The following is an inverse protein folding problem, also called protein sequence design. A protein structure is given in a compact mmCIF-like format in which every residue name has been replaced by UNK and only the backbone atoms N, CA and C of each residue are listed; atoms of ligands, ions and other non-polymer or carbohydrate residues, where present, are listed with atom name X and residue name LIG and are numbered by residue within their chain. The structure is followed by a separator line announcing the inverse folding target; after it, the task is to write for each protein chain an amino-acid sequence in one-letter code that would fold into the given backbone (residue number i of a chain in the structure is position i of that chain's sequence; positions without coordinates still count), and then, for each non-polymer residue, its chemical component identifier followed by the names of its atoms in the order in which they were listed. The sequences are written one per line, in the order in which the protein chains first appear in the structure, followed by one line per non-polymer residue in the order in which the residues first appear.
data_IF_513113182578
#
_entry.id   IF_513113182578
#
_cell.length_a   1.000
_cell.length_b   1.000
_cell.length_c   1.000
_cell.angle_alpha   90.00
_cell.angle_beta   90.00
_cell.angle_gamma   90.00
#
_symmetry.space_group_name_H-M   'P 1'
#
loop_
_entity.id
_entity.type
_entity.pdbx_description
1 polymer ?
#
# COMPACT_ATOMS: atom_id res chain seq x y z
N UNK A 1 -4.68 -23.81 -52.90
CA UNK A 1 -5.19 -22.41 -52.91
C UNK A 1 -6.41 -22.40 -52.26
N UNK A 2 -6.43 -21.70 -50.93
CA UNK A 2 -7.10 -20.89 -50.19
C UNK A 2 -6.25 -19.65 -49.13
N UNK A 3 -6.95 -18.66 -49.32
CA UNK A 3 -6.23 -17.56 -48.12
C UNK A 3 -6.79 -18.10 -47.04
N UNK A 4 -5.93 -17.99 -45.79
CA UNK A 4 -6.80 -17.45 -44.56
C UNK A 4 -6.65 -16.03 -44.83
N UNK A 5 -7.65 -15.27 -44.45
CA UNK A 5 -7.66 -13.94 -44.07
C UNK A 5 -8.02 -13.63 -42.71
N UNK A 6 -6.83 -13.06 -42.43
CA UNK A 6 -6.95 -12.34 -41.23
C UNK A 6 -8.15 -10.88 -41.05
N UNK A 7 -8.70 -11.60 -40.05
CA UNK A 7 -9.47 -9.55 -39.58
C UNK A 7 -8.39 -9.47 -38.14
N UNK A 8 -8.25 -8.41 -38.92
CA UNK A 8 -7.44 -7.47 -36.95
C UNK A 8 -8.34 -6.88 -37.29
N UNK A 9 -9.12 -7.22 -35.23
CA UNK A 9 -9.59 -7.05 -34.33
C UNK A 9 -9.30 -5.54 -33.64
N UNK A 10 -9.46 -4.21 -34.20
CA UNK A 10 -9.32 -3.47 -33.48
C UNK A 10 -10.54 -2.93 -32.53
N UNK A 11 -10.06 -3.69 -31.30
CA UNK A 11 -10.89 -2.93 -29.79
C UNK A 11 -10.75 -2.24 -29.90
N UNK A 12 -11.53 -0.77 -29.84
CA UNK A 12 -11.12 0.67 -29.68
C UNK A 12 -11.92 0.36 -28.16
N UNK A 13 -10.53 1.54 -26.96
CA UNK A 13 -10.86 2.00 -26.03
C UNK A 13 -12.30 3.30 -26.10
N UNK A 14 -13.00 2.96 -25.55
CA UNK A 14 -14.69 3.89 -25.39
C UNK A 14 -15.76 3.39 -24.38
N UNK A 15 -15.58 3.11 -23.24
CA UNK A 15 -17.29 2.52 -22.53
C UNK A 15 -16.48 2.63 -21.50
N UNK A 16 -16.82 3.97 -20.78
CA UNK A 16 -16.68 4.01 -19.68
C UNK A 16 -16.45 6.10 -18.95
N UNK A 17 -17.89 6.35 -19.57
CA UNK A 17 -18.55 7.31 -18.86
C UNK A 17 -19.92 8.23 -18.86
N UNK A 18 -20.88 7.09 -18.76
CA UNK A 18 -22.43 7.94 -18.65
C UNK A 18 -23.26 7.78 -17.43
N UNK A 19 -22.80 8.01 -16.26
CA UNK A 19 -23.37 8.49 -14.79
C UNK A 19 -23.67 9.68 -14.14
N UNK A 20 -24.02 10.89 -15.15
CA UNK A 20 -24.08 12.31 -14.12
C UNK A 20 -25.48 12.46 -14.51
N UNK A 21 -26.53 12.55 -13.94
CA UNK A 21 -27.46 13.54 -13.80
C UNK A 21 -27.89 14.03 -12.51
N UNK A 22 -28.22 15.78 -12.26
CA UNK A 22 -27.97 16.29 -11.17
C UNK A 22 -29.20 16.06 -10.46
N UNK A 23 -28.99 15.64 -9.06
CA UNK A 23 -30.34 15.60 -7.59
C UNK A 23 -30.47 17.68 -7.97
N UNK A 24 -31.83 17.48 -7.99
CA UNK A 24 -32.45 18.87 -8.17
C UNK A 24 -33.02 19.47 -6.60
N UNK A 25 -32.85 20.95 -6.63
CA UNK A 25 -33.09 21.83 -5.22
C UNK A 25 -34.23 21.51 -4.66
N UNK A 26 -34.11 21.34 -3.25
CA UNK A 26 -34.79 22.05 -2.39
C UNK A 26 -34.83 21.95 -0.88
N UNK A 27 -34.79 23.35 -0.62
CA UNK A 27 -34.44 23.41 0.35
C UNK A 27 -35.60 24.34 0.91
N UNK A 28 -36.50 23.20 1.74
CA UNK A 28 -37.64 23.91 2.79
C UNK A 28 -37.44 24.75 3.61
N UNK A 29 -38.14 25.60 4.31
CA UNK A 29 -37.73 26.37 5.76
C UNK A 29 -38.91 26.26 6.41
N UNK A 30 -38.56 25.54 8.12
CA UNK A 30 -39.65 26.49 9.12
C UNK A 30 -39.13 27.71 9.61
N UNK A 31 -39.51 28.99 9.66
CA UNK A 31 -39.16 29.94 10.29
C UNK A 31 -40.29 29.04 11.44
N UNK A 32 -40.40 29.11 13.00
CA UNK A 32 -40.89 29.76 14.16
C UNK A 32 -40.05 30.70 15.07
N UNK A 33 -41.00 31.85 15.26
CA UNK A 33 -40.34 33.08 16.41
C UNK A 33 -41.45 33.22 17.05
N UNK A 34 -41.09 34.54 18.00
CA UNK A 34 -41.89 34.71 19.10
C UNK A 34 -41.72 34.15 20.72
N UNK A 35 -40.54 34.76 21.42
CA UNK A 35 -40.97 36.02 22.57
C UNK A 35 -41.64 34.73 24.22
N UNK A 36 -41.19 35.30 25.34
CA UNK A 36 -40.33 35.97 25.84
C UNK A 36 -39.67 35.65 27.47
N UNK A 37 -39.35 36.13 28.27
CA UNK A 37 -39.46 37.54 28.91
C UNK A 37 -38.00 37.71 29.69
N UNK A 38 -37.84 39.23 29.78
CA UNK A 38 -37.28 40.45 31.17
C UNK A 38 -36.62 40.01 31.94
N UNK A 39 -34.87 40.71 32.34
CA UNK A 39 -34.68 40.90 33.71
C UNK A 39 -33.94 40.22 34.11
N UNK A 40 -32.52 40.75 35.05
CA UNK A 40 -32.14 41.70 35.93
C UNK A 40 -30.81 42.12 36.09
N UNK A 41 -30.33 43.28 35.99
CA UNK A 41 -29.00 43.93 36.65
C UNK A 41 -27.81 43.70 36.33
N UNK A 42 -26.60 44.07 35.93
CA UNK A 42 -26.01 45.20 36.12
C UNK A 42 -25.80 45.24 38.03
N UNK A 43 -24.06 45.98 37.73
CA UNK A 43 -23.11 46.56 37.38
C UNK A 43 -21.91 45.91 37.71
N UNK A 44 -20.44 46.33 37.50
CA UNK A 44 -19.79 47.68 37.71
C UNK A 44 -18.63 47.61 37.00
N UNK A 45 -17.79 48.64 36.82
CA UNK A 45 -16.64 48.53 36.20
C UNK A 45 -15.15 49.85 36.94
N UNK A 46 -14.43 49.96 36.83
CA UNK A 46 -13.58 50.05 35.78
C UNK A 46 -11.86 49.54 35.78
N UNK A 47 -11.21 50.20 35.15
CA UNK A 47 -9.43 49.66 35.04
C UNK A 47 -8.67 50.93 36.12
N UNK A 48 -7.21 50.22 36.36
CA UNK A 48 -6.36 50.43 36.05
C UNK A 48 -5.01 50.60 36.04
N UNK A 49 -3.48 51.19 35.48
CA UNK A 49 -2.41 50.88 35.49
C UNK A 49 -1.37 51.02 36.58
N UNK A 50 -0.45 50.44 36.33
CA UNK A 50 1.15 51.14 36.52
C UNK A 50 1.75 50.24 37.88
N UNK A 51 2.96 50.89 37.88
CA UNK A 51 3.69 50.83 39.21
C UNK A 51 5.49 49.79 39.24
N UNK A 52 6.14 50.02 38.59
CA UNK A 52 8.11 49.68 38.34
C UNK A 52 8.41 49.42 39.70
N UNK A 53 9.47 48.61 39.99
CA UNK A 53 11.11 49.43 40.39
C UNK A 53 11.45 47.94 41.93
N UNK A 54 12.51 47.34 41.75
CA UNK A 54 13.64 47.05 42.25
C UNK A 54 14.16 46.84 43.31
N UNK A 55 14.87 46.52 43.81
CA UNK A 55 15.96 46.18 44.55
C UNK A 55 15.68 45.69 46.26
N UNK A 56 16.28 44.82 47.09
CA UNK A 56 17.44 44.90 47.04
C UNK A 56 17.85 43.21 48.11
N UNK A 57 19.06 42.57 47.73
CA UNK A 57 20.44 42.48 48.79
C UNK A 57 19.76 42.55 50.11
N UNK A 58 20.03 41.12 51.21
CA UNK A 58 21.88 40.59 51.69
C UNK A 58 21.63 39.58 52.54
N UNK A 59 22.47 38.31 52.55
CA UNK A 59 23.79 37.62 52.04
C UNK A 59 24.12 36.89 52.77
N UNK A 60 25.16 36.06 52.33
CA UNK A 60 25.32 34.84 53.00
C UNK A 60 24.80 33.46 53.87
N UNK A 61 26.02 32.57 53.65
CA UNK A 61 26.90 31.72 53.07
C UNK A 61 27.49 30.27 54.06
N UNK A 62 28.12 29.45 54.10
CA UNK A 62 28.99 28.04 54.31
C UNK A 62 28.72 27.17 55.00
N UNK A 63 28.77 25.83 54.21
CA UNK A 63 29.39 24.93 54.06
C UNK A 63 28.74 23.56 54.95
N UNK A 64 29.52 22.43 54.38
CA UNK A 64 30.28 21.64 54.40
C UNK A 64 29.66 20.48 53.77
N UNK A 65 30.85 19.59 53.13
CA UNK A 65 31.35 18.42 53.18
C UNK A 65 30.06 17.15 53.36
N UNK A 66 29.61 16.50 52.56
CA UNK A 66 29.84 14.63 52.58
C UNK A 66 29.19 13.99 51.82
N UNK A 67 29.57 12.66 51.37
CA UNK A 67 28.97 11.60 50.48
C UNK A 67 28.30 10.67 50.85
N UNK A 68 26.67 10.48 50.13
CA UNK A 68 26.53 9.03 50.29
C UNK A 68 25.35 8.77 49.23
N UNK A 69 25.69 7.76 48.34
CA UNK A 69 24.43 7.07 47.47
C UNK A 69 23.18 6.16 48.22
N UNK A 70 22.14 6.91 47.56
CA UNK A 70 20.82 5.85 47.62
C UNK A 70 19.87 5.83 45.79
N UNK A 71 18.86 5.32 45.48
CA UNK A 71 18.57 5.26 43.81
C UNK A 71 17.01 6.13 43.57
N UNK A 72 16.82 7.06 42.90
CA UNK A 72 15.50 7.11 42.55
C UNK A 72 15.42 7.22 41.01
N UNK A 73 14.70 6.43 40.28
CA UNK A 73 13.67 6.31 38.68
C UNK A 73 14.04 7.59 38.34
N UNK A 74 14.32 7.49 37.12
CA UNK A 74 14.08 8.15 36.02
C UNK A 74 12.98 8.04 35.72
N UNK A 75 11.64 9.51 35.19
CA UNK A 75 10.55 9.35 34.50
C UNK A 75 10.36 9.39 33.54
N UNK A 76 10.60 8.41 32.24
CA UNK A 76 10.24 8.19 31.20
C UNK A 76 8.80 8.13 30.50
N UNK A 77 8.54 9.77 29.91
CA UNK A 77 7.38 9.80 29.92
C UNK A 77 6.87 8.77 28.39
N UNK A 78 5.80 7.91 29.08
CA UNK A 78 5.08 7.46 28.20
C UNK A 78 3.83 8.33 26.98
N UNK A 79 4.55 8.34 25.75
CA UNK A 79 3.25 9.14 24.64
C UNK A 79 2.66 7.60 23.92
N UNK A 80 1.62 7.57 24.99
CA UNK A 80 0.69 6.84 24.41
C UNK A 80 0.06 7.61 23.15
N UNK A 81 0.83 7.11 22.18
CA UNK A 81 0.41 7.66 20.68
C UNK A 81 -1.12 6.40 20.74
N UNK A 82 -2.35 6.49 20.85
CA UNK A 82 -3.32 5.79 20.48
C UNK A 82 -3.72 5.64 19.12
N UNK A 83 -3.10 4.41 18.69
CA UNK A 83 -2.88 4.12 16.80
C UNK A 83 -4.26 4.28 16.66
N UNK A 84 -4.68 5.21 16.01
CA UNK A 84 -6.26 5.12 15.42
C UNK A 84 -5.91 5.16 14.06
N UNK A 85 -5.53 3.95 13.40
CA UNK A 85 -5.88 3.55 11.38
C UNK A 85 -7.11 3.50 11.58
N UNK A 86 -7.91 4.47 10.80
CA UNK A 86 -9.31 4.04 10.34
C UNK A 86 -8.76 3.56 9.15
N UNK A 87 -8.42 2.52 9.00
CA UNK A 87 -8.97 1.45 7.55
C UNK A 87 -9.72 0.37 8.25
N UNK A 88 -11.25 1.37 7.66
CA UNK A 88 -12.40 0.80 7.95
C UNK A 88 -12.59 -0.80 7.18
N UNK A 89 -11.47 -1.58 7.13
CA UNK A 89 -11.69 -2.36 6.15
C UNK A 89 -13.53 -3.48 6.22
N UNK A 90 -13.92 -3.69 4.74
CA UNK A 90 -15.32 -3.61 4.14
C UNK A 90 -15.60 -5.18 4.93
N UNK A 91 -15.85 -5.33 6.05
CA UNK A 91 -16.24 -6.83 6.82
C UNK A 91 -17.26 -7.53 6.37
N UNK A 92 -16.92 -8.16 5.29
CA UNK A 92 -18.01 -9.30 4.49
C UNK A 92 -18.39 -10.53 5.03
N UNK A 93 -19.82 -10.60 5.95
CA UNK A 93 -20.12 -11.44 6.60
C UNK A 93 -20.31 -12.44 5.63
N UNK A 94 -19.80 -13.77 5.79
CA UNK A 94 -19.73 -15.32 4.84
C UNK A 94 -21.13 -15.55 5.24
N UNK A 95 -21.91 -16.19 4.74
CA UNK A 95 -23.28 -16.68 5.37
C UNK A 95 -23.03 -18.58 4.80
N UNK A 96 -22.70 -18.97 6.09
CA UNK A 96 -21.90 -20.62 5.38
C UNK A 96 -23.97 -21.03 5.39
N UNK A 97 -23.90 -22.18 4.27
CA UNK A 97 -25.06 -23.42 4.03
C UNK A 97 -24.37 -24.44 3.21
N UNK A 98 -23.96 -25.67 4.24
CA UNK A 98 -23.67 -26.42 3.53
C UNK A 98 -24.45 -27.90 3.12
N UNK A 99 -24.72 -28.44 1.71
CA UNK A 99 -25.28 -29.85 1.78
C UNK A 99 -24.22 -30.59 0.71
N UNK A 100 -24.20 -31.85 0.75
CA UNK A 100 -23.58 -33.10 0.52
C UNK A 100 -24.45 -33.86 -0.96
N UNK A 101 -23.36 -34.36 -1.45
CA UNK A 101 -23.38 -36.05 -1.57
C UNK A 101 -22.99 -36.10 -3.20
N UNK A 102 -21.43 -36.57 -3.07
CA UNK A 102 -21.04 -38.32 -3.72
C UNK A 102 -21.38 -38.35 -4.95
N UNK A 103 -19.68 -38.88 -6.11
CA UNK A 103 -18.99 -39.50 -6.55
C UNK A 103 -19.76 -40.26 -7.54
N UNK A 104 -18.70 -40.55 -8.08
CA UNK A 104 -18.58 -41.60 -9.55
C UNK A 104 -18.19 -41.50 -10.84
N UNK A 105 -17.31 -42.01 -12.06
CA UNK A 105 -16.35 -42.67 -11.75
C UNK A 105 -15.75 -43.04 -12.83
N UNK A 106 -14.51 -43.58 -12.73
CA UNK A 106 -13.50 -44.26 -13.63
C UNK A 106 -13.11 -44.00 -15.07
N UNK A 107 -11.36 -43.43 -15.67
CA UNK A 107 -10.76 -44.05 -16.26
C UNK A 107 -11.22 -44.45 -18.12
N UNK A 108 -10.25 -44.15 -18.44
CA UNK A 108 -9.57 -44.86 -19.87
C UNK A 108 -8.91 -44.28 -20.82
N UNK A 109 -7.93 -44.17 -21.20
CA UNK A 109 -6.18 -43.33 -21.98
C UNK A 109 -6.73 -43.80 -23.21
N UNK A 110 -6.09 -43.14 -24.34
CA UNK A 110 -5.20 -43.70 -25.29
C UNK A 110 -4.66 -42.66 -25.59
N UNK A 111 -3.51 -43.37 -26.62
CA UNK A 111 -2.58 -42.30 -26.53
C UNK A 111 -1.80 -42.44 -28.52
N UNK A 112 -1.84 -41.39 -28.92
CA UNK A 112 -0.83 -41.30 -30.34
C UNK A 112 -0.20 -39.80 -30.47
N UNK A 113 1.24 -39.86 -31.29
CA UNK A 113 2.15 -39.03 -31.07
C UNK A 113 2.58 -38.40 -32.20
N UNK A 114 2.41 -36.73 -31.81
CA UNK A 114 2.55 -35.64 -32.08
C UNK A 114 2.86 -35.47 -33.53
N UNK A 115 2.73 -33.98 -34.57
CA UNK A 115 4.05 -33.76 -35.04
C UNK A 115 4.88 -32.64 -34.35
N UNK A 116 5.59 -32.72 -33.88
CA UNK A 116 6.66 -31.43 -33.98
C UNK A 116 6.30 -30.19 -34.52
N UNK A 117 6.29 -29.42 -34.06
CA UNK A 117 6.26 -27.86 -34.58
C UNK A 117 7.32 -27.33 -33.78
N UNK A 118 8.69 -26.53 -34.49
CA UNK A 118 9.70 -25.99 -34.01
C UNK A 118 8.47 -24.31 -34.15
N UNK A 119 7.93 -24.28 -32.59
CA UNK A 119 7.90 -22.84 -32.39
C UNK A 119 8.67 -22.93 -31.86
N UNK A 120 9.16 -21.23 -31.76
CA UNK A 120 10.29 -20.67 -31.19
C UNK A 120 10.47 -20.28 -29.47
N UNK A 121 10.82 -21.20 -29.08
CA UNK A 121 10.68 -20.96 -27.12
C UNK A 121 11.76 -19.51 -27.52
N UNK A 122 10.93 -18.43 -27.25
CA UNK A 122 11.26 -17.07 -26.43
C UNK A 122 11.71 -17.57 -25.21
N UNK A 123 12.79 -17.49 -24.57
CA UNK A 123 12.78 -17.48 -22.96
C UNK A 123 12.59 -16.50 -22.91
N UNK A 124 11.68 -16.00 -21.75
CA UNK A 124 10.59 -14.98 -21.46
C UNK A 124 11.97 -14.61 -20.37
N UNK A 125 12.93 -14.18 -20.75
CA UNK A 125 14.27 -13.73 -19.81
C UNK A 125 13.39 -12.60 -18.65
N UNK A 126 13.18 -12.38 -17.51
CA UNK A 126 13.39 -11.92 -16.95
C UNK A 126 14.82 -10.84 -16.30
N UNK A 127 14.37 -9.89 -16.95
CA UNK A 127 15.44 -9.43 -17.31
C UNK A 127 14.87 -7.73 -16.94
N UNK A 128 14.24 -7.28 -15.49
CA UNK A 128 13.90 -5.79 -15.35
C UNK A 128 14.77 -4.77 -15.68
N UNK A 129 16.21 -4.90 -16.05
CA UNK A 129 16.84 -4.09 -16.55
C UNK A 129 16.94 -3.11 -18.06
N UNK A 130 16.16 -4.41 -18.58
CA UNK A 130 15.58 -4.25 -20.14
C UNK A 130 14.68 -3.87 -20.11
N UNK A 131 13.99 -2.93 -18.98
CA UNK A 131 12.88 -2.25 -18.69
C UNK A 131 12.87 -0.59 -18.63
N UNK A 132 12.12 0.13 -19.45
CA UNK A 132 12.59 1.79 -19.79
C UNK A 132 11.60 2.36 -18.86
N UNK A 133 12.32 1.97 -17.44
CA UNK A 133 11.88 2.56 -16.26
C UNK A 133 12.28 4.14 -15.67
N UNK A 134 11.41 4.98 -15.36
CA UNK A 134 11.50 6.02 -14.96
C UNK A 134 12.93 6.43 -13.67
N UNK A 135 13.47 7.09 -13.43
CA UNK A 135 14.73 7.23 -12.89
C UNK A 135 13.98 7.62 -11.14
N UNK A 136 14.32 8.18 -10.19
CA UNK A 136 14.04 8.80 -8.93
C UNK A 136 13.89 10.36 -9.31
N UNK A 137 14.56 10.96 -10.30
CA UNK A 137 14.92 12.40 -11.00
C UNK A 137 13.64 12.99 -11.97
N UNK A 138 13.28 11.90 -12.98
CA UNK A 138 12.27 11.49 -13.44
C UNK A 138 11.00 10.82 -13.72
N UNK A 139 10.28 10.74 -12.22
CA UNK A 139 9.27 10.05 -11.89
C UNK A 139 7.71 11.06 -12.38
N UNK A 140 6.91 10.34 -13.12
CA UNK A 140 5.60 10.61 -12.82
C UNK A 140 4.55 11.21 -12.39
N UNK A 141 5.37 12.22 -11.62
CA UNK A 141 4.78 13.34 -10.55
C UNK A 141 2.74 13.47 -11.16
N UNK A 142 2.48 13.27 -11.78
CA UNK A 142 0.87 13.48 -12.07
C UNK A 142 0.08 12.08 -12.50
N UNK A 143 0.98 10.74 -12.23
CA UNK A 143 0.27 9.48 -12.50
C UNK A 143 1.10 8.67 -11.44
N UNK A 144 -0.30 7.89 -11.05
CA UNK A 144 -0.21 6.77 -9.62
C UNK A 144 0.20 5.49 -10.05
N UNK A 145 0.29 5.06 -11.18
CA UNK A 145 1.12 4.06 -12.09
C UNK A 145 1.06 3.94 -13.57
N UNK A 146 1.77 3.50 -14.19
CA UNK A 146 1.82 3.54 -15.27
C UNK A 146 2.15 2.02 -16.02
N UNK A 147 1.62 1.39 -16.69
CA UNK A 147 1.65 0.30 -17.59
C UNK A 147 3.05 0.53 -18.35
N UNK A 148 3.81 -0.72 -18.33
CA UNK A 148 4.72 -1.24 -18.46
C UNK A 148 5.02 -2.59 -19.45
N UNK A 149 5.97 -2.69 -20.52
CA UNK A 149 6.32 -4.39 -21.02
C UNK A 149 4.72 -4.28 -21.83
N UNK A 150 4.04 -3.15 -22.47
CA UNK A 150 2.49 -3.16 -23.11
C UNK A 150 1.89 -3.96 -22.17
N UNK A 151 2.21 -3.78 -20.86
CA UNK A 151 1.20 -4.39 -19.76
C UNK A 151 1.29 -6.12 -19.85
N UNK A 152 2.35 -7.02 -20.39
CA UNK A 152 2.30 -8.16 -19.92
C UNK A 152 3.91 -8.36 -19.53
N UNK A 153 3.77 -9.24 -18.02
CA UNK A 153 4.41 -9.86 -17.27
C UNK A 153 5.95 -10.20 -17.72
N UNK A 154 6.84 -10.51 -16.99
CA UNK A 154 8.10 -10.89 -17.19
C UNK A 154 7.93 -12.68 -16.64
N UNK A 155 7.23 -13.27 -16.69
CA UNK A 155 7.14 -14.82 -15.85
C UNK A 155 7.71 -15.55 -17.25
N UNK A 156 8.67 -16.57 -16.68
CA UNK A 156 9.14 -17.17 -18.03
C UNK A 156 8.14 -18.46 -18.13
N UNK A 157 8.12 -19.72 -18.92
CA UNK A 157 7.31 -20.37 -18.87
C UNK A 157 7.27 -21.36 -17.72
N UNK A 158 8.77 -21.36 -17.07
CA UNK A 158 9.21 -22.19 -15.73
C UNK A 158 8.54 -21.73 -14.71
N UNK A 159 8.29 -20.73 -14.51
CA UNK A 159 7.62 -19.77 -13.53
C UNK A 159 5.86 -20.25 -13.51
N UNK A 160 5.68 -20.44 -14.74
CA UNK A 160 4.03 -20.62 -14.81
C UNK A 160 3.89 -22.19 -15.00
N UNK A 161 4.73 -22.46 -14.92
CA UNK A 161 4.77 -24.42 -14.69
C UNK A 161 4.51 -24.85 -13.54
N UNK A 162 4.86 -23.81 -12.64
CA UNK A 162 4.35 -24.19 -10.70
C UNK A 162 2.85 -24.40 -10.53
N UNK A 163 2.48 -25.64 -10.10
CA UNK A 163 1.22 -25.32 -10.13
C UNK A 163 1.22 -25.99 -7.72
N UNK A 164 2.25 -25.73 -7.16
CA UNK A 164 1.72 -25.92 -5.66
C UNK A 164 2.21 -24.21 -5.19
N UNK A 165 0.74 -24.00 -4.40
CA UNK A 165 0.81 -22.45 -4.16
C UNK A 165 1.89 -22.37 -2.85
N UNK A 166 2.62 -21.10 -3.59
CA UNK A 166 3.60 -20.27 -2.40
C UNK A 166 3.67 -18.99 -2.30
N UNK A 167 4.70 -18.71 -1.42
CA UNK A 167 4.81 -17.32 -1.33
C UNK A 167 6.41 -17.17 -1.05
N UNK A 168 7.55 -16.05 -1.03
CA UNK A 168 8.84 -16.24 -0.98
C UNK A 168 9.17 -14.62 -0.86
N UNK A 169 9.82 -14.20 -0.07
CA UNK A 169 10.90 -12.65 0.07
C UNK A 169 11.94 -13.36 0.02
N UNK A 170 13.23 -12.44 -0.60
CA UNK A 170 14.47 -12.46 -0.93
C UNK A 170 14.75 -11.90 0.57
N UNK A 171 16.02 -12.43 0.59
CA UNK A 171 16.68 -12.13 1.87
C UNK A 171 17.36 -10.24 1.87
N UNK A 172 16.60 -9.23 3.15
CA UNK A 172 16.97 -8.24 3.11
C UNK A 172 18.97 -7.63 2.32
N UNK A 173 19.22 -6.85 1.87
CA UNK A 173 20.44 -6.58 1.09
C UNK A 173 21.33 -6.05 2.44
N UNK A 174 22.64 -5.61 2.01
CA UNK A 174 24.07 -5.12 3.10
C UNK A 174 23.40 -3.82 3.84
N UNK A 175 22.20 -2.99 3.03
CA UNK A 175 21.85 -1.82 3.77
C UNK A 175 20.40 -1.96 4.67
N UNK A 176 20.11 -3.61 4.35
CA UNK A 176 19.08 -3.73 4.95
C UNK A 176 17.93 -3.21 4.39
N UNK A 177 17.73 -2.88 3.33
CA UNK A 177 16.51 -2.82 2.44
C UNK A 177 15.74 -3.94 1.60
N UNK A 178 14.82 -4.03 1.44
CA UNK A 178 14.02 -4.90 0.79
C UNK A 178 14.41 -5.47 -0.16
N UNK A 179 14.09 -7.20 -1.21
CA UNK A 179 14.02 -7.46 -2.21
C UNK A 179 13.04 -7.80 -3.21
N UNK A 180 12.53 -8.86 -4.10
CA UNK A 180 11.54 -9.46 -4.80
C UNK A 180 10.99 -10.21 -3.66
N UNK A 181 9.77 -9.75 -4.03
CA UNK A 181 8.28 -10.75 -3.72
C UNK A 181 7.94 -11.43 -4.75
N UNK A 182 7.88 -12.75 -4.30
CA UNK A 182 7.74 -13.31 -5.32
C UNK A 182 6.36 -14.71 -5.23
N UNK A 183 5.53 -15.25 -5.97
CA UNK A 183 4.49 -16.12 -4.96
C UNK A 183 3.61 -17.02 -6.62
N UNK A 184 3.05 -17.44 -5.73
CA UNK A 184 1.90 -18.32 -6.36
C UNK A 184 0.32 -18.30 -5.67
N UNK A 185 -0.43 -17.70 -5.74
CA UNK A 185 -1.43 -17.01 -4.64
C UNK A 185 -2.30 -18.13 -5.05
N UNK A 186 -2.78 -18.14 -4.30
CA UNK A 186 -4.26 -19.35 -4.21
C UNK A 186 -4.52 -19.17 -3.05
N UNK A 187 -6.19 -19.29 -2.97
CA UNK A 187 -6.81 -19.83 -1.55
C UNK A 187 -6.44 -20.34 -0.10
N UNK A 188 -5.83 -21.34 -0.32
CA UNK A 188 -5.08 -21.91 0.75
C UNK A 188 -3.61 -21.05 1.19
N UNK A 189 -3.86 -19.73 0.77
CA UNK A 189 -2.57 -18.68 1.21
C UNK A 189 -3.27 -18.02 2.05
N UNK A 190 -4.81 -17.45 2.23
CA UNK A 190 -4.99 -16.43 2.41
C UNK A 190 -5.55 -16.29 4.05
N UNK A 191 -4.94 -15.87 4.67
CA UNK A 191 -5.49 -15.56 6.09
C UNK A 191 -6.25 -16.08 6.26
N UNK A 192 -7.05 -16.23 7.35
CA UNK A 192 -8.82 -16.36 8.05
C UNK A 192 -8.61 -15.50 9.38
N UNK A 193 -7.61 -14.94 10.12
CA UNK A 193 -7.36 -14.19 11.45
C UNK A 193 -7.08 -12.67 10.88
N UNK A 194 -7.44 -11.85 11.70
CA UNK A 194 -7.43 -10.56 11.42
C UNK A 194 -5.88 -10.19 11.81
N UNK A 195 -5.21 -9.04 10.99
CA UNK A 195 -4.08 -8.48 10.96
C UNK A 195 -3.18 -7.81 12.17
N UNK A 196 -1.90 -8.68 12.33
CA UNK A 196 -1.11 -7.98 13.56
C UNK A 196 -0.39 -6.03 13.54
N UNK A 197 -0.19 -5.77 14.57
CA UNK A 197 0.18 -5.17 14.84
C UNK A 197 1.67 -4.79 14.14
N UNK A 198 1.80 -4.19 13.11
CA UNK A 198 3.28 -3.92 12.42
C UNK A 198 3.79 -3.01 12.73
N UNK A 199 3.55 -1.88 13.90
CA UNK A 199 4.11 -0.93 14.06
C UNK A 199 5.68 -0.53 14.67
N UNK A 200 6.22 -2.12 14.90
CA UNK A 200 7.53 -2.54 15.38
C UNK A 200 8.52 -2.59 14.48
N UNK A 201 7.84 -2.39 13.32
CA UNK A 201 8.94 -2.65 12.06
C UNK A 201 8.66 -1.31 11.49
N UNK A 202 10.04 -0.99 11.55
CA UNK A 202 10.36 0.38 10.70
C UNK A 202 11.08 0.36 9.36
N UNK A 203 11.15 -0.05 8.35
CA UNK A 203 11.80 -0.42 7.05
C UNK A 203 13.36 0.63 6.85
N UNK A 204 13.99 0.57 5.59
CA UNK A 204 14.64 1.73 5.34
C UNK A 204 14.39 2.79 4.93
N UNK A 205 15.08 3.55 4.97
CA UNK A 205 14.52 5.37 4.61
C UNK A 205 12.97 5.71 5.58
N UNK A 206 12.65 4.94 6.77
CA UNK A 206 11.56 5.25 8.07
C UNK A 206 11.59 6.53 8.23
N UNK A 207 11.20 7.60 8.32
CA UNK A 207 11.54 9.29 8.51
C UNK A 207 9.83 9.73 8.73
N UNK A 208 9.29 9.45 9.57
CA UNK A 208 7.69 9.85 9.70
C UNK A 208 7.09 11.21 9.44
N UNK A 209 6.77 11.45 8.15
CA UNK A 209 6.25 13.06 8.22
C UNK A 209 4.32 13.23 8.34
N UNK A 210 4.30 14.92 8.91
CA UNK A 210 2.82 15.06 9.30
C UNK A 210 2.14 15.97 8.70
N UNK A 211 1.72 16.05 7.19
CA UNK A 211 0.95 17.24 6.77
C UNK A 211 -0.66 16.93 6.54
N UNK A 212 -1.05 18.06 6.28
CA UNK A 212 -2.15 18.31 5.71
C UNK A 212 -3.15 18.07 4.21
N UNK A 213 -2.11 17.62 3.67
CA UNK A 213 -2.20 17.12 2.16
C UNK A 213 -2.51 16.02 2.14
N UNK A 214 -1.58 15.36 2.89
CA UNK A 214 -1.78 13.65 3.12
C UNK A 214 -3.36 13.26 3.69
N UNK A 215 -3.67 12.12 3.22
CA UNK A 215 -4.95 11.20 3.58
C UNK A 215 -4.55 10.77 4.88
N UNK A 216 -5.56 10.88 5.92
CA UNK A 216 -5.29 11.02 7.52
C UNK A 216 -4.00 11.24 7.71
N UNK A 217 -3.38 12.33 7.47
CA UNK A 217 -1.71 12.90 7.66
C UNK A 217 -0.69 12.49 7.57
N UNK A 218 -0.88 11.06 7.82
CA UNK A 218 0.70 10.64 7.90
C UNK A 218 0.99 10.33 6.64
N UNK A 219 2.61 10.61 6.26
CA UNK A 219 3.24 10.50 5.25
C UNK A 219 3.25 8.78 4.27
N UNK A 220 4.08 8.78 5.76
CA UNK A 220 4.83 6.95 5.63
C UNK A 220 3.79 5.92 5.92
N UNK A 221 3.34 4.91 4.81
CA UNK A 221 2.93 3.86 5.33
C UNK A 221 4.01 2.05 5.76
N UNK A 222 3.80 1.39 6.30
CA UNK A 222 4.75 0.21 6.46
C UNK A 222 3.90 -0.83 5.10
N UNK A 223 4.21 -0.26 3.96
CA UNK A 223 3.75 -0.62 2.69
C UNK A 223 4.17 -2.35 2.30
N UNK A 224 3.07 -3.22 2.80
CA UNK A 224 3.26 -4.61 2.27
C UNK A 224 4.07 -4.91 0.81
N UNK A 225 5.02 -5.77 0.35
CA UNK A 225 4.86 -6.68 -1.04
C UNK A 225 3.95 -7.02 -1.62
N UNK A 226 3.45 -7.95 -0.82
CA UNK A 226 2.41 -8.94 -0.77
C UNK A 226 1.63 -8.61 0.10
N UNK A 227 0.54 -8.12 -0.22
CA UNK A 227 -0.54 -7.46 1.25
C UNK A 227 -0.89 -8.65 2.01
N UNK A 228 -1.58 -8.48 3.11
CA UNK A 228 -1.29 -9.76 4.16
C UNK A 228 -2.70 -10.51 3.58
N UNK A 229 -3.87 -9.47 3.11
CA UNK A 229 -5.13 -10.51 2.67
C UNK A 229 -4.59 -11.57 1.71
N UNK A 230 -3.44 -11.76 1.02
CA UNK A 230 -3.17 -12.93 -0.04
C UNK A 230 -2.18 -13.26 0.85
N UNK A 231 -1.43 -13.57 1.81
CA UNK A 231 -0.56 -14.53 2.76
C UNK A 231 -0.34 -14.59 4.53
N UNK A 232 -0.99 -13.60 4.88
CA UNK A 232 -0.87 -13.06 6.16
C UNK A 232 0.55 -12.82 6.43
N UNK A 233 1.39 -12.29 5.67
CA UNK A 233 2.99 -12.83 6.31
C UNK A 233 3.45 -10.91 6.76
N UNK A 234 3.21 -10.91 7.76
CA UNK A 234 3.62 -9.37 8.06
C UNK A 234 5.01 -9.57 8.51
N UNK A 235 6.04 -9.66 8.14
CA UNK A 235 7.36 -10.07 8.18
C UNK A 235 8.19 -9.04 7.73
N UNK A 236 9.35 -8.85 8.27
CA UNK A 236 10.18 -7.48 7.91
C UNK A 236 11.14 -7.84 6.78
N UNK A 237 10.92 -8.70 6.01
CA UNK A 237 11.31 -8.42 4.30
C UNK A 237 10.23 -8.53 3.39
N UNK A 238 9.11 -8.58 3.76
CA UNK A 238 7.69 -8.29 2.92
C UNK A 238 7.44 -6.77 3.24
N UNK A 239 8.04 -5.83 3.97
CA UNK A 239 7.55 -4.44 4.44
C UNK A 239 8.16 -3.29 3.89
N UNK A 240 7.99 -2.14 3.02
CA UNK A 240 8.79 -1.26 2.92
C UNK A 240 8.08 -0.05 3.23
N UNK A 241 8.65 1.11 2.91
CA UNK A 241 8.45 2.34 3.13
C UNK A 241 7.86 2.94 1.96
N UNK A 242 6.76 3.18 1.95
CA UNK A 242 6.31 4.11 0.80
C UNK A 242 5.07 4.61 1.07
N UNK A 243 4.83 5.85 0.59
CA UNK A 243 3.55 7.33 0.89
C UNK A 243 2.50 6.51 0.66
N UNK A 244 2.00 7.38 1.76
CA UNK A 244 0.04 7.05 1.74
C UNK A 244 -0.56 6.80 0.28
N UNK A 245 0.09 8.03 -0.75
CA UNK A 245 -0.73 7.48 -1.92
C UNK A 245 -0.06 6.92 -2.82
N UNK A 246 1.21 6.22 -2.81
CA UNK A 246 1.76 4.78 -3.33
C UNK A 246 1.19 3.62 -2.90
N UNK A 247 0.71 3.75 -1.31
CA UNK A 247 0.25 2.89 -0.82
C UNK A 247 -1.20 2.22 -1.11
N UNK A 248 -1.97 3.50 -1.27
CA UNK A 248 -3.11 3.36 -1.38
C UNK A 248 -4.11 3.59 -2.70
N UNK A 249 -3.28 4.50 -3.55
CA UNK A 249 -3.62 5.06 -5.16
C UNK A 249 -3.28 4.11 -6.01
N UNK A 250 -1.85 4.03 -5.52
CA UNK A 250 -0.57 2.68 -6.50
C UNK A 250 -1.19 1.56 -6.38
N UNK A 251 -0.96 0.88 -5.24
CA UNK A 251 -0.71 -0.83 -4.53
C UNK A 251 -1.96 -1.20 -4.99
N UNK A 252 -2.79 -0.79 -3.78
CA UNK A 252 -3.84 -1.46 -3.33
C UNK A 252 -5.44 -1.85 -4.30
N UNK A 253 -5.70 -0.85 -5.16
CA UNK A 253 -5.94 -1.07 -6.74
C UNK A 253 -5.36 -3.01 -7.00
N UNK A 254 -4.07 -3.03 -7.39
CA UNK A 254 -4.12 -4.29 -7.78
C UNK A 254 -4.19 -5.29 -6.74
N UNK A 255 -3.65 -4.94 -6.17
CA UNK A 255 -3.83 -5.61 -4.55
C UNK A 255 -4.74 -6.55 -4.70
N UNK A 256 -6.11 -5.26 -4.33
CA UNK A 256 -7.39 -6.10 -4.59
C UNK A 256 -8.01 -6.56 -5.72
N UNK A 257 -7.65 -6.34 -6.68
CA UNK A 257 -7.95 -6.92 -7.97
C UNK A 257 -7.37 -8.88 -7.84
N UNK A 258 -6.13 -8.84 -7.74
CA UNK A 258 -5.17 -9.81 -7.26
C UNK A 258 -6.25 -11.00 -6.58
N UNK A 259 -6.46 -10.22 -4.66
CA UNK A 259 -7.21 -11.14 -3.96
C UNK A 259 -8.50 -11.50 -4.71
N UNK A 260 -9.33 -10.40 -4.80
CA UNK A 260 -10.39 -10.66 -5.63
C UNK A 260 -10.91 -11.97 -6.68
N UNK A 261 -9.73 -12.07 -7.38
CA UNK A 261 -9.71 -13.35 -8.47
C UNK A 261 -9.20 -14.34 -7.56
N UNK A 262 -8.22 -14.39 -6.84
CA UNK A 262 -8.18 -15.73 -6.02
C UNK A 262 -9.10 -16.25 -4.82
N UNK A 263 -9.85 -15.00 -4.19
CA UNK A 263 -11.30 -15.77 -3.61
C UNK A 263 -12.35 -15.46 -4.27
N UNK A 264 -13.18 -15.34 -5.43
CA UNK A 264 -14.14 -15.56 -5.75
C UNK A 264 -14.25 -16.45 -6.83
N UNK A 265 -13.32 -16.50 -7.19
CA UNK A 265 -13.23 -18.16 -8.33
C UNK A 265 -11.86 -19.04 -7.71
N UNK A 266 -11.44 -19.07 -6.97
CA UNK A 266 -10.23 -20.39 -6.41
C UNK A 266 -8.84 -20.69 -7.66
N UNK A 267 -9.16 -19.69 -8.30
CA UNK A 267 -8.15 -19.71 -9.67
C UNK A 267 -6.35 -19.05 -8.74
N UNK A 268 -5.47 -19.70 -9.60
CA UNK A 268 -4.10 -19.25 -9.25
C UNK A 268 -3.46 -17.94 -9.90
N UNK A 269 -2.77 -17.53 -9.22
CA UNK A 269 -2.31 -16.09 -9.55
C UNK A 269 -0.86 -16.21 -9.23
N UNK A 270 -0.36 -16.04 -10.53
CA UNK A 270 1.52 -15.60 -10.32
C UNK A 270 1.39 -14.02 -9.99
N UNK A 271 2.38 -14.03 -9.42
CA UNK A 271 2.34 -12.35 -8.85
C UNK A 271 3.76 -12.49 -8.14
N UNK A 272 3.75 -11.17 -8.18
CA UNK A 272 5.53 -10.99 -7.99
C UNK A 272 5.72 -9.09 -8.01
N UNK A 273 6.75 -8.70 -6.59
CA UNK A 273 6.81 -7.23 -6.94
C UNK A 273 7.87 -7.22 -6.37
N UNK A 274 8.63 -6.00 -7.28
CA UNK A 274 9.75 -5.93 -7.35
C UNK A 274 10.41 -4.23 -7.14
N UNK A 275 11.04 -4.12 -5.56
CA UNK A 275 11.51 -2.72 -5.61
C UNK A 275 12.53 -2.11 -5.99
N UNK A 276 12.56 -1.13 -6.69
CA UNK A 276 13.40 -0.51 -7.43
C UNK A 276 13.94 0.69 -6.59
N UNK A 277 15.63 0.41 -5.62
CA UNK A 277 16.18 1.18 -5.41
C UNK A 277 17.25 1.75 -6.53
N UNK A 278 17.77 2.73 -6.34
CA UNK A 278 18.96 3.72 -7.09
C UNK A 278 20.54 3.79 -6.27
N UNK A 279 21.40 2.94 -6.33
CA UNK A 279 22.49 3.41 -5.91
C UNK A 279 22.14 2.58 -4.44
N UNK A 280 22.89 3.61 -3.39
CA UNK A 280 22.83 3.15 -2.03
C UNK A 280 21.73 3.79 -1.62
N UNK A 281 20.29 4.32 -2.30
CA UNK A 281 19.42 4.86 -1.38
C UNK A 281 18.33 4.04 -0.72
N UNK A 282 17.92 4.64 0.66
CA UNK A 282 17.33 4.38 1.64
C UNK A 282 15.57 3.94 1.29
N UNK A 283 15.15 4.68 0.23
CA UNK A 283 14.06 4.82 0.04
C UNK A 283 14.22 4.25 -1.52
N UNK A 284 13.05 3.15 -1.89
CA UNK A 284 13.01 2.26 -3.43
C UNK A 284 12.09 3.82 -4.32
N UNK A 285 12.49 4.03 -5.40
CA UNK A 285 11.68 5.51 -6.08
C UNK A 285 10.09 4.64 -6.86
N UNK A 286 10.05 3.31 -6.31
CA UNK A 286 8.56 2.52 -7.20
C UNK A 286 9.32 1.46 -6.77
N UNK A 287 7.76 0.23 -7.31
CA UNK A 287 8.26 -1.14 -7.79
C UNK A 287 7.45 -1.17 -8.69
N UNK A 288 7.92 -2.33 -9.56
CA UNK A 288 7.36 -3.01 -10.22
C UNK A 288 6.31 -3.73 -9.81
N UNK A 289 5.02 -4.15 -10.34
CA UNK A 289 4.12 -4.86 -9.56
C UNK A 289 3.78 -6.00 -11.02
N UNK A 290 3.63 -7.29 -11.11
CA UNK A 290 3.25 -8.31 -12.07
C UNK A 290 2.49 -9.53 -11.87
N UNK A 291 1.13 -9.50 -12.38
CA UNK A 291 -0.30 -10.29 -11.89
C UNK A 291 -0.44 -10.90 -13.31
N UNK A 292 -0.47 -12.31 -13.15
CA UNK A 292 -1.03 -13.84 -14.31
C UNK A 292 -1.81 -14.74 -13.95
N UNK A 293 -3.30 -14.68 -13.90
CA UNK A 293 -3.94 -16.09 -13.50
C UNK A 293 -3.28 -17.20 -14.72
N UNK A 294 -2.90 -17.83 -13.54
CA UNK A 294 -2.66 -19.33 -14.38
C UNK A 294 -3.31 -20.11 -15.02
N UNK A 295 -4.82 -20.15 -14.36
CA UNK A 295 -5.39 -21.35 -15.00
C UNK A 295 -6.19 -21.21 -16.24
N UNK A 296 -6.35 -19.51 -16.67
CA UNK A 296 -7.31 -19.00 -17.80
C UNK A 296 -6.41 -18.45 -18.76
N UNK A 297 -4.77 -18.64 -18.14
CA UNK A 297 -4.09 -18.13 -19.32
C UNK A 297 -3.70 -16.50 -19.31
N UNK A 298 -4.06 -16.13 -18.51
CA UNK A 298 -4.14 -14.52 -18.22
C UNK A 298 -5.79 -13.88 -18.06
N UNK A 299 -6.92 -14.88 -19.31
CA UNK A 299 -7.90 -14.31 -19.89
C UNK A 299 -8.49 -13.29 -18.64
N UNK A 300 -8.52 -13.80 -17.42
CA UNK A 300 -8.87 -12.94 -15.89
C UNK A 300 -8.40 -11.98 -15.51
N UNK A 301 -6.73 -12.28 -15.47
CA UNK A 301 -6.01 -11.41 -15.10
C UNK A 301 -4.50 -11.22 -15.40
N UNK A 302 -3.80 -10.56 -15.97
CA UNK A 302 -2.80 -9.73 -16.73
C UNK A 302 -2.67 -8.51 -16.69
N UNK A 303 -1.40 -8.51 -15.96
CA UNK A 303 -0.97 -6.79 -15.63
C UNK A 303 0.36 -6.85 -15.65
N UNK A 304 1.54 -6.14 -15.90
CA UNK A 304 2.58 -5.68 -15.21
C UNK A 304 2.88 -3.33 -15.74
N UNK A 305 2.56 -3.08 -13.79
CA UNK A 305 2.82 -1.74 -14.31
C UNK A 305 3.95 -1.39 -13.10
N UNK A 306 4.60 -0.07 -13.31
CA UNK A 306 5.78 0.64 -12.20
C UNK A 306 4.50 1.54 -11.57
N UNK A 307 5.02 1.39 -10.47
CA UNK A 307 4.50 2.38 -8.88
C UNK A 307 5.18 3.03 -8.55
N UNK A 308 5.00 4.78 -8.65
CA UNK A 308 6.00 5.73 -8.29
C UNK A 308 5.55 5.49 -6.87
N UNK A 309 6.39 6.25 -6.01
CA UNK A 309 6.76 5.90 -5.02
C UNK A 309 6.94 7.48 -3.95
N UNK A 310 5.58 8.53 -4.69
CA UNK A 310 5.39 9.59 -4.30
C UNK A 310 4.63 9.89 -3.69
N UNK A 311 4.13 11.54 -3.84
CA UNK A 311 3.07 11.66 -2.67
C UNK A 311 2.71 13.36 -3.12
N UNK A 312 1.85 13.53 -3.85
CA UNK A 312 1.28 14.95 -4.19
C UNK A 312 1.62 15.92 -3.42
N UNK A 313 2.18 17.54 -3.61
CA UNK A 313 2.66 18.31 -2.88
C UNK A 313 3.78 17.89 -1.66
N UNK A 314 4.29 16.84 -1.39
CA UNK A 314 5.90 16.40 -1.07
C UNK A 314 6.41 16.02 -1.69
N UNK A 315 8.25 17.00 -0.99
CA UNK A 315 9.50 16.41 -2.15
C UNK A 315 9.81 15.27 -1.42
N UNK A 316 10.34 14.47 -1.98
CA UNK A 316 11.14 13.41 -1.36
C UNK A 316 12.91 13.22 -1.31
N UNK A 317 13.53 13.10 -0.21
CA UNK A 317 14.92 13.01 -0.28
C UNK A 317 15.10 11.02 -0.84
N UNK A 318 15.18 10.29 -1.66
CA UNK A 318 15.23 8.84 -1.71
C UNK A 318 16.76 8.20 -1.02
N UNK A 319 17.77 9.37 -0.68
CA UNK A 319 19.16 8.79 -0.24
C UNK A 319 18.69 8.25 1.13
N UNK A 320 17.84 9.39 2.13
CA UNK A 320 17.55 9.51 3.53
C UNK A 320 16.37 8.98 4.18
N UNK A 321 15.29 9.03 2.95
CA UNK A 321 13.59 9.21 3.41
C UNK A 321 13.18 10.37 4.14
N UNK A 322 13.92 11.29 3.96
CA UNK A 322 13.69 12.57 4.75
C UNK A 322 12.76 13.47 3.52
N UNK A 323 11.47 14.73 3.62
CA UNK A 323 11.07 14.72 2.93
C UNK A 323 10.49 16.49 3.19
N UNK A 324 9.66 17.39 2.77
CA UNK A 324 9.58 18.42 2.42
C UNK A 324 8.33 18.36 1.88
N UNK A 325 7.74 19.76 2.59
CA UNK A 325 6.46 20.15 1.77
C UNK A 325 6.72 21.31 0.38
N UNK A 326 6.34 21.52 -0.57
CA UNK A 326 6.21 22.23 -1.91
C UNK A 326 5.65 23.54 -1.73
N UNK A 327 5.52 24.82 -1.76
CA UNK A 327 5.48 25.72 -1.42
C UNK A 327 4.62 26.43 -2.82
#
# INVERSE_FOLDING_TARGET
MLHKQYVLGMMSAAVLLAACEPVDEAVEREEIATEEAATSEAADLPEEESGNSVSSEETEGISDDTDVVEETTEEVATDESEDRVAEDDAAYEVSANADDLEASGTESADNETEPETEEAESDLVYDIEALDLPSPEDLPLDEVYIEINDNVPLFTNEELEVSEPFHSYEARDELGRVGVADALLDVELMPAEERGSISHVDPTGWNQGNYDVVSGNWLYNRSHLIGHQMTGYDGKNNLMTGTRQFNVEGMLPFENFVASVVEDTEMQVRYRVTPLFEDDNMLAHGIVMEGFSVDDNGETLTFNVFVPNQQDGIELDYETGDHARVE
#
